data_IF_518575298289
#
_entry.id   IF_518575298289
#
_cell.length_a   1.000
_cell.length_b   1.000
_cell.length_c   1.000
_cell.angle_alpha   90.00
_cell.angle_beta   90.00
_cell.angle_gamma   90.00
#
_symmetry.space_group_name_H-M   'P 1'
#
loop_
_entity.id
_entity.type
_entity.pdbx_description
1 polymer ?
#
# COMPACT_ATOMS: atom_id res chain seq x y z
N UNK A 1 -11.21 -28.72 -5.90
CA UNK A 1 -11.65 -28.64 -4.78
C UNK A 1 -12.29 -27.15 -5.00
N UNK A 2 -13.52 -27.14 -5.22
CA UNK A 2 -14.25 -25.72 -5.60
C UNK A 2 -13.90 -24.61 -5.04
N UNK A 3 -13.84 -23.54 -5.31
CA UNK A 3 -13.69 -22.57 -4.60
C UNK A 3 -15.25 -21.94 -4.02
N UNK A 4 -14.99 -22.29 -2.80
CA UNK A 4 -16.05 -21.72 -2.17
C UNK A 4 -16.41 -20.09 -2.24
N UNK A 5 -17.31 -20.33 -3.03
CA UNK A 5 -17.55 -18.59 -3.61
C UNK A 5 -18.02 -18.46 -1.60
N UNK A 6 -16.96 -17.42 -0.98
CA UNK A 6 -17.20 -16.39 -0.14
C UNK A 6 -18.26 -15.21 -0.41
N UNK A 7 -19.81 -15.65 -0.26
CA UNK A 7 -20.38 -14.82 -0.49
C UNK A 7 -20.34 -13.69 0.83
N UNK A 8 -19.76 -12.39 0.89
CA UNK A 8 -19.94 -11.26 1.70
C UNK A 8 -21.59 -10.58 2.11
N UNK A 9 -21.28 -10.73 3.27
CA UNK A 9 -22.93 -10.61 3.88
C UNK A 9 -22.52 -9.46 4.63
N UNK A 10 -22.46 -8.33 4.14
CA UNK A 10 -22.38 -6.77 4.83
C UNK A 10 -23.46 -6.59 5.38
N UNK A 11 -23.55 -6.25 6.67
CA UNK A 11 -24.60 -5.58 7.64
C UNK A 11 -24.06 -4.22 7.77
N UNK A 12 -25.07 -3.51 7.59
CA UNK A 12 -24.67 -1.85 7.86
C UNK A 12 -25.39 -1.37 9.03
N UNK A 13 -25.23 -0.65 9.66
CA UNK A 13 -26.01 0.22 11.01
C UNK A 13 -26.91 0.78 10.63
N UNK A 14 -27.16 1.25 9.85
CA UNK A 14 -28.02 2.47 9.19
C UNK A 14 -28.14 2.16 7.75
N UNK A 15 -29.49 2.74 7.03
CA UNK A 15 -29.59 2.92 5.67
C UNK A 15 -28.49 3.73 5.41
N UNK A 16 -28.20 2.81 3.77
CA UNK A 16 -27.04 3.64 3.08
C UNK A 16 -27.43 4.98 2.26
N UNK A 17 -26.96 6.09 1.88
CA UNK A 17 -27.33 7.12 1.24
C UNK A 17 -26.83 6.59 0.11
N UNK A 18 -27.56 7.35 -1.12
CA UNK A 18 -27.64 6.28 -2.60
C UNK A 18 -25.95 7.17 -3.47
N UNK A 19 -24.92 8.08 -2.51
CA UNK A 19 -23.74 8.33 -2.76
C UNK A 19 -22.94 7.39 -1.81
N UNK A 20 -23.30 6.40 -1.41
CA UNK A 20 -22.66 5.48 -0.56
C UNK A 20 -22.95 3.90 -1.42
N UNK A 21 -23.86 3.76 -1.67
CA UNK A 21 -23.97 2.62 -2.91
C UNK A 21 -23.35 2.45 -3.97
N UNK A 22 -22.78 3.46 -4.80
CA UNK A 22 -21.32 3.09 -5.48
C UNK A 22 -20.03 2.77 -4.91
N UNK A 23 -19.66 3.18 -3.71
CA UNK A 23 -18.63 2.72 -3.05
C UNK A 23 -18.74 1.21 -2.23
N UNK A 24 -19.96 0.71 -2.01
CA UNK A 24 -20.41 -0.09 -1.58
C UNK A 24 -20.70 -1.15 -2.41
N UNK A 25 -20.46 -0.96 -3.80
CA UNK A 25 -20.35 -1.39 -4.90
C UNK A 25 -18.56 -2.25 -5.12
N UNK A 26 -18.15 -1.21 -5.06
CA UNK A 26 -16.71 -0.88 -5.66
C UNK A 26 -16.02 -1.78 -4.80
N UNK A 27 -16.63 -1.40 -2.66
CA UNK A 27 -15.78 -2.72 -2.13
C UNK A 27 -16.05 -4.02 -2.00
N UNK A 28 -17.56 -4.25 -2.65
CA UNK A 28 -17.86 -6.13 -2.26
C UNK A 28 -17.12 -6.59 -3.78
N UNK A 29 -16.71 -5.27 -5.23
CA UNK A 29 -16.04 -5.91 -6.13
C UNK A 29 -14.65 -6.14 -5.80
N UNK A 30 -13.95 -5.30 -4.99
CA UNK A 30 -12.83 -5.97 -4.05
C UNK A 30 -12.88 -6.94 -3.46
N UNK A 31 -13.65 -7.50 -2.61
CA UNK A 31 -13.60 -8.38 -1.58
C UNK A 31 -14.19 -9.30 -2.51
N UNK A 32 -14.41 -9.78 -3.81
CA UNK A 32 -14.91 -11.01 -4.84
C UNK A 32 -13.42 -11.85 -4.87
N UNK A 33 -12.27 -10.87 -5.30
CA UNK A 33 -10.93 -11.77 -4.69
C UNK A 33 -9.97 -11.77 -3.92
N UNK A 34 -10.59 -11.67 -2.75
CA UNK A 34 -9.91 -12.10 -1.59
C UNK A 34 -10.00 -13.27 -0.74
N UNK A 35 -9.23 -14.08 -0.72
CA UNK A 35 -9.36 -14.96 0.51
C UNK A 35 -8.21 -14.97 1.71
N UNK A 36 -9.44 -15.25 2.72
CA UNK A 36 -8.96 -15.14 3.60
C UNK A 36 -8.41 -15.98 4.68
N UNK A 37 -7.33 -16.01 5.28
CA UNK A 37 -6.90 -17.34 5.75
C UNK A 37 -7.01 -16.93 7.67
N UNK A 38 -6.18 -17.98 7.89
CA UNK A 38 -6.83 -18.18 9.71
C UNK A 38 -5.23 -17.70 10.01
N UNK A 39 -4.07 -17.27 9.55
CA UNK A 39 -2.90 -16.87 9.70
C UNK A 39 -3.53 -15.31 10.54
N UNK A 40 -2.33 -15.09 11.29
CA UNK A 40 -2.40 -13.82 11.96
C UNK A 40 -2.08 -12.36 11.21
N UNK A 41 -2.91 -11.48 11.19
CA UNK A 41 -2.95 -10.29 10.35
C UNK A 41 -1.62 -9.51 11.02
N UNK A 42 -0.61 -8.94 8.99
CA UNK A 42 0.35 -8.65 9.23
C UNK A 42 0.71 -7.32 8.47
N UNK A 43 1.15 -6.34 9.29
CA UNK A 43 1.34 -5.14 8.19
C UNK A 43 2.42 -5.23 7.50
N UNK A 44 2.08 -5.20 5.83
CA UNK A 44 2.55 -5.04 4.63
C UNK A 44 2.85 -4.02 4.24
N UNK A 45 3.98 -3.83 3.67
CA UNK A 45 4.50 -2.70 2.93
C UNK A 45 4.90 -2.53 1.62
N UNK A 46 3.50 -2.50 0.74
CA UNK A 46 3.41 -2.43 -0.06
C UNK A 46 4.25 -2.15 -1.58
N UNK A 47 5.45 -1.34 -0.84
CA UNK A 47 5.92 -0.52 -1.61
C UNK A 47 7.44 -1.42 -1.68
N UNK A 48 7.36 -2.51 -1.42
CA UNK A 48 8.75 -3.30 -1.16
C UNK A 48 8.08 -4.15 -1.27
N UNK A 49 9.28 -5.21 -2.08
CA UNK A 49 8.70 -7.20 -2.11
C UNK A 49 8.62 -7.48 -1.16
N UNK A 50 9.67 -7.49 -0.48
CA UNK A 50 9.73 -7.81 1.23
C UNK A 50 8.84 -7.71 2.39
N UNK A 51 7.83 -6.62 2.00
CA UNK A 51 6.77 -5.85 2.84
C UNK A 51 7.19 -5.49 3.66
N UNK A 52 8.30 -5.28 4.57
CA UNK A 52 9.07 -4.24 4.91
C UNK A 52 9.08 -2.80 4.73
N UNK A 53 8.87 -1.88 5.71
CA UNK A 53 9.00 -0.71 5.78
C UNK A 53 10.64 -0.55 5.99
N UNK A 54 10.72 0.45 4.67
CA UNK A 54 11.81 1.28 4.91
C UNK A 54 11.72 2.27 4.71
N UNK A 55 12.60 3.49 4.95
CA UNK A 55 12.55 5.22 4.56
C UNK A 55 12.79 5.41 3.49
N UNK A 56 14.12 4.41 2.40
CA UNK A 56 14.10 4.37 1.25
C UNK A 56 13.24 3.95 -0.06
N UNK A 57 12.28 3.32 0.21
CA UNK A 57 10.79 2.48 -0.15
C UNK A 57 10.45 3.52 0.08
N UNK A 58 9.76 4.18 1.23
CA UNK A 58 8.92 5.10 1.41
C UNK A 58 9.42 6.57 0.43
N UNK A 59 10.76 7.15 0.54
CA UNK A 59 11.09 8.62 -0.27
C UNK A 59 11.06 7.88 -1.63
N UNK A 60 11.42 6.70 -2.56
CA UNK A 60 11.41 6.52 -3.78
C UNK A 60 9.95 6.70 -4.39
N UNK A 61 9.07 6.10 -3.73
CA UNK A 61 7.28 6.36 -3.80
C UNK A 61 6.93 8.09 -3.73
N UNK A 62 7.57 8.72 -3.19
CA UNK A 62 6.88 9.80 -2.62
C UNK A 62 7.56 10.69 -3.80
N UNK A 63 8.82 10.86 -4.44
CA UNK A 63 9.32 10.72 -5.37
C UNK A 63 8.81 10.88 -6.66
N UNK A 64 7.75 9.66 -7.13
CA UNK A 64 7.44 9.65 -7.79
C UNK A 64 6.02 10.09 -7.90
N UNK A 65 5.33 9.92 -7.21
CA UNK A 65 4.32 10.81 -6.91
C UNK A 65 3.97 12.51 -6.84
N UNK A 66 5.26 13.44 -6.41
CA UNK A 66 5.63 14.65 -6.33
C UNK A 66 5.88 15.14 -7.56
N UNK A 67 5.01 15.57 -8.19
CA UNK A 67 5.21 16.18 -9.50
C UNK A 67 6.63 16.58 -9.78
N UNK A 68 7.11 16.79 -11.02
CA UNK A 68 8.34 16.49 -11.44
C UNK A 68 9.35 17.41 -10.26
N UNK A 69 9.65 17.14 -9.43
CA UNK A 69 10.59 18.30 -8.71
C UNK A 69 11.76 18.66 -9.19
N UNK A 70 12.74 19.82 -9.21
CA UNK A 70 13.77 20.47 -10.24
C UNK A 70 14.68 18.68 -10.13
N UNK A 71 14.80 18.61 -11.98
CA UNK A 71 15.36 17.62 -12.22
C UNK A 71 17.26 17.43 -11.57
N UNK A 72 17.42 16.47 -10.34
CA UNK A 72 18.12 16.01 -9.97
C UNK A 72 19.44 15.60 -10.41
N UNK A 73 20.24 16.52 -10.20
CA UNK A 73 21.77 15.97 -11.13
C UNK A 73 21.86 14.49 -10.96
N UNK A 74 22.87 14.30 -12.16
CA UNK A 74 23.08 13.25 -11.74
C UNK A 74 24.25 12.90 -10.43
N UNK A 75 24.97 13.92 -10.29
CA UNK A 75 25.67 13.69 -8.82
C UNK A 75 24.47 13.88 -7.68
N UNK A 76 23.71 14.30 -7.44
CA UNK A 76 22.32 14.76 -6.30
C UNK A 76 21.59 13.02 -6.62
N UNK A 77 21.49 12.60 -7.59
CA UNK A 77 20.48 11.27 -7.25
C UNK A 77 22.20 10.15 -6.65
N UNK A 78 23.39 10.21 -7.48
CA UNK A 78 24.56 9.21 -6.70
C UNK A 78 24.65 9.79 -5.06
N UNK A 79 24.30 10.85 -5.01
CA UNK A 79 24.41 10.83 -2.95
C UNK A 79 23.37 10.72 -2.32
N UNK A 80 21.68 10.94 -2.76
CA UNK A 80 20.60 10.42 -2.55
C UNK A 80 20.52 9.04 -2.21
N UNK A 81 21.21 8.13 -3.26
CA UNK A 81 20.93 6.59 -3.24
C UNK A 81 21.85 6.47 -2.27
N UNK A 82 23.35 7.40 -1.80
CA UNK A 82 24.36 6.92 -1.01
C UNK A 82 23.82 7.18 0.87
N UNK A 83 22.88 7.81 0.24
CA UNK A 83 22.47 7.96 2.19
C UNK A 83 21.93 6.77 2.62
N UNK A 84 21.57 5.67 2.11
CA UNK A 84 20.61 4.44 2.88
C UNK A 84 21.80 3.94 3.45
N UNK A 85 22.94 3.93 2.37
CA UNK A 85 23.98 3.06 2.82
C UNK A 85 25.08 3.70 4.11
N UNK A 86 24.62 4.95 4.24
CA UNK A 86 25.56 5.69 5.14
C UNK A 86 25.08 4.52 6.69
N UNK A 87 26.11 4.32 7.48
CA UNK A 87 25.70 3.48 8.51
C UNK A 87 25.26 4.93 10.06
N UNK A 88 23.79 4.63 10.62
CA UNK A 88 23.70 5.43 11.08
C UNK A 88 24.35 6.42 12.56
N UNK A 89 24.48 7.30 12.83
CA UNK A 89 25.05 7.77 13.99
C UNK A 89 24.88 6.65 15.04
N UNK A 90 25.95 6.56 15.58
CA UNK A 90 25.89 5.76 16.76
C UNK A 90 25.88 7.00 18.15
N UNK A 91 24.58 6.60 18.96
CA UNK A 91 23.99 7.33 19.55
C UNK A 91 25.31 7.77 21.09
#
# INVERSE_FOLDING_TARGET
MEGENCRWNLLWRRNLFSWEEESVAQLVGSLANVTLSHEEDKWWWSLNPEGSFSVKSAYDALLREIIPGPTLSLFETKIFDSIWESPAPSK
#
